data_IF_174824485274
#
_entry.id   IF_174824485274
#
_cell.length_a   1.000
_cell.length_b   1.000
_cell.length_c   1.000
_cell.angle_alpha   90.00
_cell.angle_beta   90.00
_cell.angle_gamma   90.00
#
_symmetry.space_group_name_H-M   'P 1'
#
loop_
_entity.id
_entity.type
_entity.pdbx_description
1 polymer ?
#
# COMPACT_ATOMS: atom_id res chain seq x y z
N UNK A 1 -16.54 42.62 59.03
CA UNK A 1 -17.12 41.37 58.04
C UNK A 1 -17.68 41.27 56.32
N UNK A 2 -17.89 42.59 55.78
CA UNK A 2 -18.82 42.16 54.72
C UNK A 2 -17.86 42.20 53.40
N UNK A 3 -16.67 42.71 53.40
CA UNK A 3 -15.80 42.67 52.43
C UNK A 3 -15.32 41.81 51.69
N UNK A 4 -14.87 40.55 52.89
CA UNK A 4 -14.46 39.31 52.40
C UNK A 4 -14.85 38.26 51.58
N UNK A 5 -16.82 38.60 51.37
CA UNK A 5 -17.75 38.14 50.77
C UNK A 5 -17.40 38.26 49.72
N UNK A 6 -17.68 39.62 48.96
CA UNK A 6 -17.57 40.75 47.66
C UNK A 6 -16.21 40.42 46.69
N UNK A 7 -15.28 39.81 47.52
CA UNK A 7 -14.08 39.48 46.99
C UNK A 7 -14.35 37.72 46.13
N UNK A 8 -14.31 37.05 47.16
CA UNK A 8 -14.54 35.44 46.46
C UNK A 8 -15.91 35.49 46.05
N UNK A 9 -16.89 36.25 45.92
CA UNK A 9 -17.71 36.30 44.56
C UNK A 9 -17.30 37.27 43.29
N UNK A 10 -16.34 38.06 43.27
CA UNK A 10 -15.61 38.51 41.84
C UNK A 10 -14.80 37.25 41.44
N UNK A 11 -14.07 36.77 42.41
CA UNK A 11 -13.22 35.66 42.03
C UNK A 11 -13.99 34.42 41.28
N UNK A 12 -14.90 33.84 41.96
CA UNK A 12 -15.47 32.94 41.17
C UNK A 12 -16.37 33.23 39.49
N UNK A 13 -17.08 34.44 39.91
CA UNK A 13 -17.16 34.94 38.22
C UNK A 13 -15.89 35.03 37.16
N UNK A 14 -15.27 36.04 37.74
CA UNK A 14 -14.00 35.46 36.73
C UNK A 14 -12.92 34.23 35.98
N UNK A 15 -13.28 33.11 37.45
CA UNK A 15 -13.31 32.22 37.10
C UNK A 15 -14.21 31.37 36.10
N UNK A 16 -15.02 31.85 36.51
CA UNK A 16 -16.58 31.29 35.04
C UNK A 16 -16.44 31.55 33.75
N UNK A 17 -15.78 33.02 33.72
CA UNK A 17 -16.08 33.73 32.55
C UNK A 17 -14.52 33.03 31.57
N UNK A 18 -13.26 32.61 32.55
CA UNK A 18 -12.90 31.93 32.00
C UNK A 18 -12.61 30.42 31.10
N UNK A 19 -13.43 30.07 32.37
CA UNK A 19 -14.17 28.59 31.60
C UNK A 19 -14.82 28.91 30.55
N UNK A 20 -15.46 29.59 30.53
CA UNK A 20 -16.83 29.68 29.44
C UNK A 20 -16.19 29.86 28.33
N UNK A 21 -15.05 31.06 28.07
CA UNK A 21 -14.10 31.45 27.00
C UNK A 21 -13.47 30.47 26.21
N UNK A 22 -12.67 29.21 27.11
CA UNK A 22 -12.09 28.50 27.03
C UNK A 22 -12.84 26.95 26.00
N UNK A 23 -13.52 26.89 27.03
CA UNK A 23 -14.67 26.32 25.96
C UNK A 23 -15.56 26.27 24.75
N UNK A 24 -15.50 27.29 24.66
CA UNK A 24 -16.27 28.18 23.65
C UNK A 24 -15.20 28.61 21.91
N UNK A 25 -13.59 28.34 23.08
CA UNK A 25 -12.47 28.78 21.96
C UNK A 25 -12.18 27.12 21.47
N UNK A 26 -12.21 26.25 22.11
CA UNK A 26 -12.13 24.65 21.98
C UNK A 26 -13.29 24.40 21.08
N UNK A 27 -14.95 24.41 21.19
CA UNK A 27 -15.45 24.38 20.61
C UNK A 27 -15.42 25.10 18.76
N UNK A 28 -14.83 25.76 19.01
CA UNK A 28 -14.72 26.77 17.93
C UNK A 28 -13.63 26.24 17.25
N UNK A 29 -12.48 25.64 17.68
CA UNK A 29 -11.49 24.58 17.09
C UNK A 29 -11.59 23.57 16.54
N UNK A 30 -12.58 22.61 17.64
CA UNK A 30 -12.79 21.19 17.07
C UNK A 30 -14.20 21.86 15.48
N UNK A 31 -15.07 22.74 15.85
CA UNK A 31 -15.84 23.36 14.65
C UNK A 31 -15.01 23.00 13.18
N UNK A 32 -13.97 24.26 13.18
CA UNK A 32 -13.79 24.69 11.91
C UNK A 32 -12.25 23.18 11.42
N UNK A 33 -11.78 22.50 12.94
CA UNK A 33 -11.01 20.96 12.23
C UNK A 33 -12.56 20.27 11.58
N UNK A 34 -13.43 19.97 12.23
CA UNK A 34 -14.58 19.30 11.19
C UNK A 34 -15.38 19.37 10.57
N UNK A 35 -14.89 21.21 9.88
CA UNK A 35 -15.37 21.38 8.71
C UNK A 35 -14.09 21.29 7.14
N UNK A 36 -13.44 21.40 7.67
CA UNK A 36 -11.86 21.52 7.28
C UNK A 36 -11.97 19.59 6.58
N UNK A 37 -12.11 19.13 7.64
CA UNK A 37 -11.99 17.66 7.42
C UNK A 37 -13.19 17.46 6.55
N UNK A 38 -14.06 17.60 6.69
CA UNK A 38 -15.65 17.40 5.76
C UNK A 38 -15.31 18.09 4.17
N UNK A 39 -14.83 18.97 4.35
CA UNK A 39 -14.19 19.73 2.90
C UNK A 39 -13.32 19.03 2.38
N UNK A 40 -12.15 17.97 2.87
CA UNK A 40 -11.29 17.57 2.66
C UNK A 40 -11.61 16.14 2.02
N UNK A 41 -12.44 15.74 2.79
CA UNK A 41 -13.21 14.10 2.56
C UNK A 41 -13.82 14.05 1.04
N UNK A 42 -14.34 15.46 1.45
CA UNK A 42 -15.93 15.40 -0.07
C UNK A 42 -15.03 15.51 -1.22
N UNK A 43 -13.43 16.71 -1.49
CA UNK A 43 -12.96 16.70 -2.57
C UNK A 43 -12.27 15.76 -2.53
N UNK A 44 -11.74 14.96 -2.18
CA UNK A 44 -10.94 13.41 -1.89
C UNK A 44 -11.86 12.16 -2.27
N UNK A 45 -13.04 12.61 -1.88
CA UNK A 45 -14.33 11.47 -2.37
C UNK A 45 -15.00 12.05 -4.19
N UNK A 46 -14.60 12.77 -4.50
CA UNK A 46 -14.69 13.03 -5.55
C UNK A 46 -14.03 12.69 -6.92
N UNK A 47 -12.94 12.22 -5.84
CA UNK A 47 -11.21 11.92 -7.21
C UNK A 47 -11.28 10.50 -6.77
N UNK A 48 -11.54 10.19 -6.07
CA UNK A 48 -11.60 8.80 -5.58
C UNK A 48 -12.90 8.09 -6.21
N UNK A 49 -14.06 8.62 -6.47
CA UNK A 49 -15.23 7.90 -6.99
C UNK A 49 -15.33 8.36 -8.51
N UNK A 50 -14.59 9.53 -9.26
CA UNK A 50 -14.02 9.28 -10.77
C UNK A 50 -13.05 8.44 -11.14
N UNK A 51 -12.30 8.11 -10.27
CA UNK A 51 -10.87 7.12 -9.90
C UNK A 51 -11.66 5.56 -10.18
N UNK A 52 -12.94 5.70 -9.28
CA UNK A 52 -13.23 4.30 -9.16
C UNK A 52 -14.29 3.63 -10.22
N UNK A 53 -15.09 5.16 -11.07
CA UNK A 53 -15.45 4.44 -11.97
C UNK A 53 -15.02 4.40 -13.41
N UNK A 54 -13.65 4.58 -13.23
CA UNK A 54 -12.98 4.42 -14.78
C UNK A 54 -12.28 2.90 -14.48
N UNK A 55 -12.24 2.81 -13.01
CA UNK A 55 -11.63 1.67 -12.44
C UNK A 55 -11.93 0.14 -12.64
N UNK A 56 -13.38 0.92 -11.73
CA UNK A 56 -14.10 -0.59 -12.12
C UNK A 56 -15.37 -0.60 -13.14
N UNK A 57 -15.01 0.10 -14.23
CA UNK A 57 -16.05 0.42 -15.29
C UNK A 57 -16.13 -1.00 -15.72
N UNK A 58 -16.53 -1.59 -16.49
CA UNK A 58 -17.53 -3.25 -16.94
C UNK A 58 -17.27 -2.79 -18.36
N UNK A 59 -16.18 -3.55 -19.35
CA UNK A 59 -16.18 -3.20 -20.88
C UNK A 59 -17.03 -4.27 -21.09
N UNK A 60 -17.48 -5.02 -20.54
CA UNK A 60 -18.05 -6.90 -21.16
C UNK A 60 -19.19 -6.67 -20.78
N UNK A 61 -19.97 -6.36 -21.15
CA UNK A 61 -21.91 -6.04 -20.41
C UNK A 61 -22.44 -7.80 -19.82
N UNK A 62 -21.65 -8.60 -20.47
CA UNK A 62 -22.04 -9.59 -20.68
C UNK A 62 -21.34 -10.86 -19.25
N UNK A 63 -19.85 -10.01 -18.92
CA UNK A 63 -19.22 -10.19 -17.78
C UNK A 63 -19.08 -9.58 -17.07
N UNK A 64 -19.38 -9.59 -15.57
CA UNK A 64 -19.05 -8.06 -14.54
C UNK A 64 -17.51 -8.49 -13.96
N UNK A 65 -16.65 -8.04 -15.06
CA UNK A 65 -15.19 -7.95 -14.42
C UNK A 65 -15.20 -6.63 -14.59
N UNK A 66 -14.46 -6.06 -13.98
CA UNK A 66 -13.71 -4.56 -13.43
C UNK A 66 -12.70 -4.25 -14.72
N UNK A 67 -12.39 -3.08 -15.82
CA UNK A 67 -11.23 -3.04 -16.60
C UNK A 67 -9.85 -3.15 -15.91
N UNK A 68 -9.99 -3.03 -14.94
CA UNK A 68 -8.46 -3.31 -13.81
C UNK A 68 -8.33 -4.35 -13.62
N UNK A 69 -9.22 -5.30 -13.39
CA UNK A 69 -9.15 -7.00 -13.53
C UNK A 69 -8.64 -7.77 -14.55
N UNK A 70 -9.00 -6.98 -15.40
CA UNK A 70 -8.96 -7.21 -17.05
C UNK A 70 -7.27 -6.97 -17.41
N UNK A 71 -6.78 -5.32 -17.18
CA UNK A 71 -6.03 -5.27 -17.56
C UNK A 71 -4.63 -5.95 -16.84
N UNK A 72 -4.98 -6.05 -15.58
CA UNK A 72 -4.29 -6.89 -14.97
C UNK A 72 -3.65 -8.51 -15.01
N UNK A 73 -4.82 -9.01 -15.05
CA UNK A 73 -5.06 -10.17 -15.93
C UNK A 73 -4.20 -10.81 -17.33
N UNK A 74 -4.64 -9.53 -18.16
CA UNK A 74 -4.09 -9.68 -19.45
C UNK A 74 -2.07 -9.14 -19.39
N UNK A 75 -2.05 -8.64 -18.53
CA UNK A 75 -0.87 -8.27 -18.65
C UNK A 75 -0.04 -9.50 -17.86
N UNK A 76 -0.42 -10.04 -16.72
CA UNK A 76 0.55 -11.16 -16.13
C UNK A 76 0.23 -12.60 -16.87
N UNK A 77 -0.63 -12.49 -18.02
CA UNK A 77 -0.37 -13.43 -18.99
C UNK A 77 0.15 -13.22 -20.02
N UNK A 78 0.54 -11.91 -20.36
CA UNK A 78 1.46 -11.29 -21.75
C UNK A 78 2.86 -11.52 -21.08
N UNK A 79 3.09 -11.55 -20.16
CA UNK A 79 4.20 -11.30 -19.15
C UNK A 79 4.61 -13.59 -19.27
N UNK A 80 3.89 -13.81 -18.69
CA UNK A 80 4.03 -15.36 -18.59
C UNK A 80 4.45 -15.79 -19.48
N UNK A 81 3.65 -15.76 -20.90
CA UNK A 81 4.17 -16.22 -22.14
C UNK A 81 5.17 -15.91 -22.48
N UNK A 82 5.78 -14.47 -22.69
CA UNK A 82 6.64 -13.67 -23.13
C UNK A 82 7.83 -13.74 -22.76
N UNK A 83 7.71 -14.78 -20.76
CA UNK A 83 9.11 -15.48 -20.33
C UNK A 83 8.94 -16.66 -20.58
N UNK A 84 8.12 -17.09 -21.56
CA UNK A 84 7.94 -18.89 -21.73
C UNK A 84 8.16 -19.41 -20.35
N UNK A 85 7.49 -19.13 -19.58
CA UNK A 85 6.37 -19.84 -18.28
C UNK A 85 7.86 -19.82 -17.44
N UNK A 86 8.31 -19.02 -16.88
CA UNK A 86 9.42 -18.74 -16.37
C UNK A 86 9.74 -18.89 -14.72
N UNK A 87 8.13 -18.90 -14.33
CA UNK A 87 7.54 -19.17 -13.13
C UNK A 87 8.18 -20.83 -12.97
N UNK A 88 7.62 -21.91 -13.79
CA UNK A 88 8.17 -23.10 -13.75
C UNK A 88 9.20 -23.50 -14.19
N UNK A 89 9.96 -23.06 -14.92
CA UNK A 89 11.29 -23.48 -15.21
C UNK A 89 12.42 -22.81 -14.60
N UNK A 90 12.22 -21.66 -13.81
CA UNK A 90 12.97 -20.72 -12.89
C UNK A 90 12.88 -21.26 -11.42
N UNK A 91 11.79 -22.00 -11.39
CA UNK A 91 11.65 -22.63 -10.20
C UNK A 91 12.32 -23.01 -8.94
N UNK A 92 12.94 -24.32 -9.59
CA UNK A 92 14.37 -24.48 -9.24
C UNK A 92 15.78 -23.52 -8.98
N UNK A 93 15.80 -23.08 -9.84
CA UNK A 93 16.88 -22.00 -10.04
C UNK A 93 16.80 -20.64 -8.56
N UNK A 94 15.57 -20.65 -8.59
CA UNK A 94 15.38 -19.48 -7.78
C UNK A 94 15.45 -20.09 -5.83
N UNK A 95 15.30 -21.27 -6.00
CA UNK A 95 15.20 -21.98 -4.69
C UNK A 95 16.99 -22.00 -4.53
N UNK A 96 17.93 -22.18 -5.94
CA UNK A 96 19.49 -22.22 -5.37
C UNK A 96 19.51 -21.05 -5.20
N UNK A 97 19.51 -19.62 -6.02
CA UNK A 97 19.68 -18.62 -5.37
C UNK A 97 19.30 -18.05 -3.56
N UNK A 98 18.09 -18.62 -3.48
CA UNK A 98 17.51 -18.44 -2.15
C UNK A 98 18.41 -19.16 -1.58
N UNK A 99 18.74 -20.14 -1.39
CA UNK A 99 20.19 -20.50 -0.58
C UNK A 99 21.38 -20.41 -0.48
N UNK A 100 21.41 -19.13 -1.40
CA UNK A 100 23.11 -18.81 -1.24
C UNK A 100 23.92 -19.13 -2.13
N UNK A 101 23.55 -20.29 -3.09
CA UNK A 101 24.52 -21.42 -3.79
C UNK A 101 25.46 -19.93 -4.74
N UNK A 102 24.83 -18.43 -5.11
CA UNK A 102 25.06 -17.87 -6.25
C UNK A 102 25.72 -16.56 -5.08
N UNK A 103 25.58 -16.41 -4.01
CA UNK A 103 25.83 -15.39 -3.17
C UNK A 103 27.08 -15.33 -3.13
N UNK A 104 27.87 -14.09 -3.78
CA UNK A 104 29.57 -13.44 -3.60
C UNK A 104 30.17 -12.03 -3.18
N UNK A 105 30.42 -12.47 -1.74
CA UNK A 105 30.74 -11.51 -0.63
C UNK A 105 31.68 -10.21 -0.96
N UNK A 106 31.76 -10.20 -2.17
CA UNK A 106 32.53 -8.93 -2.70
C UNK A 106 31.56 -8.20 -3.91
N UNK A 107 29.99 -8.59 -4.00
CA UNK A 107 29.16 -8.15 -4.67
C UNK A 107 29.11 -6.84 -4.23
N UNK A 108 28.48 -5.70 -4.73
CA UNK A 108 28.09 -4.14 -4.14
C UNK A 108 26.90 -4.37 -3.33
N UNK A 109 25.84 -4.75 -1.73
CA UNK A 109 25.21 -4.97 -1.47
C UNK A 109 25.00 -5.05 0.08
N UNK A 110 24.29 -4.37 0.88
CA UNK A 110 23.78 -4.92 2.18
C UNK A 110 23.59 -6.21 3.04
N UNK A 111 22.48 -6.74 2.07
CA UNK A 111 22.24 -8.12 2.69
C UNK A 111 22.06 -9.27 1.55
N UNK A 112 22.30 -10.08 2.34
CA UNK A 112 21.88 -11.62 1.13
C UNK A 112 20.87 -11.66 0.67
N UNK A 113 20.39 -12.61 -0.46
CA UNK A 113 19.52 -12.90 -1.11
C UNK A 113 18.34 -13.59 -0.02
N UNK A 114 18.90 -14.13 0.92
CA UNK A 114 17.50 -14.57 2.01
C UNK A 114 17.11 -13.86 2.58
N UNK A 115 17.90 -12.94 3.26
CA UNK A 115 17.39 -11.51 3.72
C UNK A 115 16.41 -11.10 3.38
N UNK A 116 17.14 -10.42 1.97
CA UNK A 116 16.27 -9.56 0.92
C UNK A 116 14.65 -10.44 0.61
N UNK A 117 14.71 -11.71 0.23
CA UNK A 117 13.40 -12.81 0.48
C UNK A 117 12.82 -12.26 1.56
N UNK A 118 13.29 -12.44 3.01
CA UNK A 118 12.36 -12.65 3.98
C UNK A 118 11.88 -11.29 4.23
N UNK A 119 12.39 -10.33 4.21
CA UNK A 119 12.50 -8.84 4.15
C UNK A 119 11.13 -8.41 3.52
N UNK A 120 11.07 -9.05 2.31
CA UNK A 120 10.20 -8.94 0.75
C UNK A 120 9.02 -9.01 1.23
N UNK A 121 9.02 -10.50 1.76
CA UNK A 121 7.89 -11.24 2.62
C UNK A 121 7.39 -10.85 3.92
N UNK A 122 8.41 -10.53 4.89
CA UNK A 122 7.59 -8.99 5.98
C UNK A 122 6.83 -8.04 5.75
N UNK A 123 7.74 -7.44 4.28
CA UNK A 123 7.07 -6.50 3.51
C UNK A 123 5.46 -6.42 3.39
N UNK A 124 5.20 -7.62 2.54
CA UNK A 124 4.18 -8.06 1.53
C UNK A 124 2.61 -8.16 2.69
N UNK A 125 3.04 -9.24 3.41
CA UNK A 125 2.11 -10.27 4.65
C UNK A 125 1.35 -8.75 5.52
N UNK A 126 0.11 -8.20 4.96
CA UNK A 126 -0.65 -7.50 5.49
C UNK A 126 -2.24 -7.99 5.69
N UNK A 127 -2.89 -7.02 6.18
CA UNK A 127 -4.20 -7.12 6.63
C UNK A 127 -5.00 -7.54 5.33
N UNK A 128 -4.38 -7.00 3.74
CA UNK A 128 -5.19 -7.10 2.70
C UNK A 128 -4.99 -9.23 2.14
N UNK A 129 -4.08 -9.12 2.62
CA UNK A 129 -3.54 -11.37 1.94
C UNK A 129 -4.09 -11.96 3.66
N UNK A 130 -4.80 -11.69 4.38
CA UNK A 130 -5.25 -11.98 5.49
C UNK A 130 -7.02 -12.14 5.83
N UNK A 131 -7.50 -10.34 5.78
CA UNK A 131 -8.58 -10.50 5.88
C UNK A 131 -9.32 -10.28 4.33
N UNK A 132 -9.07 -10.00 3.17
CA UNK A 132 -9.10 -9.92 2.17
C UNK A 132 -9.25 -11.01 1.03
N UNK A 133 -8.42 -12.54 2.23
CA UNK A 133 -8.66 -13.57 1.77
C UNK A 133 -9.51 -14.31 2.07
N UNK A 134 -10.31 -14.25 3.51
CA UNK A 134 -11.25 -14.69 4.32
C UNK A 134 -12.11 -13.72 3.84
N UNK A 135 -12.41 -12.47 3.06
CA UNK A 135 -13.48 -12.42 2.82
C UNK A 135 -13.98 -12.89 1.30
N UNK A 136 -12.94 -12.81 0.48
CA UNK A 136 -12.71 -13.58 -1.33
C UNK A 136 -13.67 -15.34 -0.88
N UNK A 137 -12.89 -16.09 0.01
CA UNK A 137 -13.44 -17.52 0.51
C UNK A 137 -15.05 -17.43 0.85
N UNK A 138 -15.61 -16.16 1.75
CA UNK A 138 -17.04 -16.12 2.69
C UNK A 138 -17.90 -15.74 1.16
N UNK A 139 -17.33 -14.77 -0.19
CA UNK A 139 -18.19 -14.22 -1.45
C UNK A 139 -18.54 -15.29 -2.39
N UNK A 140 -16.84 -15.72 -2.51
CA UNK A 140 -16.88 -16.48 -3.80
C UNK A 140 -16.59 -18.11 -3.55
N UNK A 141 -16.71 -18.75 -2.13
CA UNK A 141 -16.65 -19.86 -2.10
C UNK A 141 -15.37 -20.65 -2.47
N UNK A 142 -15.17 -21.92 -1.92
CA UNK A 142 -14.09 -22.85 -2.14
C UNK A 142 -13.51 -22.52 -3.56
N UNK A 143 -13.96 -22.21 -4.40
CA UNK A 143 -13.52 -21.48 -5.97
C UNK A 143 -12.37 -20.57 -6.34
N UNK A 144 -12.90 -19.60 -5.66
CA UNK A 144 -12.15 -18.09 -4.93
C UNK A 144 -10.57 -18.30 -4.48
N UNK A 145 -10.39 -19.97 -3.95
CA UNK A 145 -8.76 -19.97 -3.64
C UNK A 145 -8.54 -20.75 -5.24
N UNK A 146 -8.78 -21.24 -5.71
CA UNK A 146 -8.41 -21.90 -6.98
C UNK A 146 -8.19 -20.76 -7.99
N UNK A 147 -9.10 -19.84 -8.10
CA UNK A 147 -8.42 -18.33 -8.91
C UNK A 147 -7.71 -17.97 -8.11
N UNK A 148 -7.44 -17.75 -6.52
CA UNK A 148 -6.09 -17.07 -6.71
C UNK A 148 -4.72 -17.46 -6.41
N UNK A 149 -4.76 -18.74 -6.43
CA UNK A 149 -3.59 -19.63 -6.83
C UNK A 149 -3.64 -19.49 -8.66
N UNK A 150 -4.30 -19.53 -9.06
CA UNK A 150 -4.27 -19.28 -10.55
C UNK A 150 -3.22 -17.72 -10.90
N UNK A 151 -4.10 -16.99 -10.68
CA UNK A 151 -3.48 -15.45 -10.49
C UNK A 151 -2.50 -15.04 -10.33
N UNK A 152 -2.21 -15.98 -8.62
CA UNK A 152 -0.82 -15.85 -8.57
C UNK A 152 0.33 -16.16 -9.01
N UNK A 153 0.00 -17.59 -9.75
CA UNK A 153 1.45 -17.94 -10.43
C UNK A 153 1.34 -17.32 -11.65
N UNK A 154 0.38 -16.74 -12.33
CA UNK A 154 0.68 -15.80 -13.03
C UNK A 154 1.35 -14.44 -12.80
N UNK A 155 0.77 -14.06 -11.41
CA UNK A 155 1.48 -12.95 -11.24
C UNK A 155 2.82 -12.65 -10.89
N UNK A 156 3.54 -13.64 -10.70
CA UNK A 156 5.04 -13.91 -10.06
C UNK A 156 5.58 -13.37 -11.35
N UNK A 157 5.94 -13.77 -12.76
CA UNK A 157 6.24 -13.61 -13.82
C UNK A 157 6.48 -11.71 -13.61
N UNK A 158 5.34 -11.13 -13.68
CA UNK A 158 4.87 -9.68 -13.42
C UNK A 158 5.95 -9.23 -12.42
N UNK A 159 5.73 -9.88 -11.26
CA UNK A 159 7.19 -9.71 -10.14
C UNK A 159 8.01 -9.66 -10.22
N UNK A 160 8.39 -10.59 -11.63
CA UNK A 160 10.03 -10.67 -11.57
C UNK A 160 10.33 -9.46 -12.44
N UNK A 161 9.59 -9.17 -13.22
CA UNK A 161 9.85 -7.90 -14.39
C UNK A 161 10.46 -7.04 -13.35
N UNK A 162 9.40 -6.52 -12.28
CA UNK A 162 9.43 -5.48 -11.39
C UNK A 162 10.99 -5.28 -10.62
N UNK A 163 11.20 -6.48 -10.30
CA UNK A 163 12.46 -6.96 -9.10
C UNK A 163 13.94 -6.72 -10.26
N UNK A 164 13.44 -7.17 -11.50
CA UNK A 164 14.32 -6.85 -12.97
C UNK A 164 14.92 -5.82 -13.50
N UNK A 165 13.82 -4.83 -13.11
CA UNK A 165 13.81 -3.49 -13.59
C UNK A 165 14.33 -2.66 -12.36
N UNK A 166 14.16 -2.88 -11.30
CA UNK A 166 14.68 -1.99 -9.95
C UNK A 166 16.03 -2.71 -9.89
N UNK A 167 17.05 -3.59 -10.27
CA UNK A 167 18.10 -4.44 -10.07
C UNK A 167 18.74 -3.52 -11.37
N UNK A 168 18.39 -3.59 -12.70
CA UNK A 168 19.15 -2.80 -13.62
C UNK A 168 19.19 -1.25 -13.85
N UNK A 169 18.24 -0.66 -13.43
CA UNK A 169 18.19 0.81 -13.01
C UNK A 169 18.81 1.07 -11.58
N UNK A 170 19.06 0.29 -10.52
CA UNK A 170 19.71 0.37 -9.22
C UNK A 170 21.15 1.65 -9.42
N UNK A 171 20.76 2.24 -8.81
CA UNK A 171 22.22 3.23 -8.72
C UNK A 171 23.38 2.83 -7.06
N UNK A 172 24.44 2.59 -7.59
CA UNK A 172 25.38 2.21 -6.66
C UNK A 172 26.67 3.30 -6.04
N UNK A 173 26.50 4.10 -4.87
CA UNK A 173 26.83 5.53 -4.49
C UNK A 173 28.33 4.98 -4.07
N UNK A 174 28.89 5.93 -3.96
CA UNK A 174 30.78 6.30 -3.56
C UNK A 174 30.62 5.25 -2.52
N UNK A 175 29.84 5.37 -1.56
CA UNK A 175 29.50 5.02 -0.25
C UNK A 175 29.39 3.63 -0.19
N UNK A 176 29.28 2.53 -1.25
CA UNK A 176 28.82 1.21 -1.47
C UNK A 176 27.12 1.09 -1.09
N UNK A 177 26.59 1.88 -0.42
CA UNK A 177 24.76 1.96 -1.00
C UNK A 177 24.34 1.68 -1.89
N UNK A 178 23.35 1.59 -1.98
CA UNK A 178 22.66 0.98 -3.24
C UNK A 178 21.04 1.45 -2.95
N UNK A 179 20.76 2.34 -4.29
CA UNK A 179 19.50 3.00 -4.66
C UNK A 179 19.02 2.35 -5.74
N UNK A 180 17.83 1.55 -5.45
CA UNK A 180 17.04 1.29 -6.61
C UNK A 180 15.34 0.92 -6.11
N UNK A 181 14.29 0.67 -6.97
CA UNK A 181 13.20 0.46 -6.70
C UNK A 181 12.34 1.19 -7.91
N UNK A 182 11.36 1.42 -8.01
CA UNK A 182 10.39 2.02 -8.92
C UNK A 182 10.77 3.42 -9.14
N UNK A 183 11.09 4.16 -8.23
CA UNK A 183 11.42 5.74 -8.48
C UNK A 183 12.16 5.99 -9.59
N UNK A 184 13.61 4.55 -9.52
CA UNK A 184 14.44 5.11 -10.59
C UNK A 184 14.28 4.27 -11.86
N UNK A 185 13.70 3.14 -11.99
CA UNK A 185 13.09 3.23 -13.53
C UNK A 185 12.26 3.85 -13.99
N UNK A 186 11.38 4.45 -13.39
CA UNK A 186 10.15 5.45 -13.49
C UNK A 186 11.01 6.50 -13.96
N UNK A 187 11.81 7.40 -13.66
CA UNK A 187 12.31 8.25 -13.94
C UNK A 187 13.48 8.49 -15.00
N UNK A 188 14.09 7.20 -15.39
CA UNK A 188 14.92 6.94 -16.22
C UNK A 188 15.33 6.36 -17.62
N UNK A 189 14.10 4.96 -17.52
CA UNK A 189 13.20 4.04 -18.03
C UNK A 189 12.55 4.33 -18.79
#
# INVERSE_FOLDING_TARGET
>A
LTGSSQTVLAQSNETGDIVTEKIAGRAAEENVTQSLSESIDAQFGIIVGNMAQVLFWEPVPAVPIPLIVLILFCGSLFFTIYHKWLNIRGFKHAIDITRGRYDNPNDPGEISHFQALTSALSATVGLGNIAGVAVAIHTGGPGAVIWMILIGLLGMTAKFNECTLAMVYRKVRPDGTVDGGPMHYLEIG
#
